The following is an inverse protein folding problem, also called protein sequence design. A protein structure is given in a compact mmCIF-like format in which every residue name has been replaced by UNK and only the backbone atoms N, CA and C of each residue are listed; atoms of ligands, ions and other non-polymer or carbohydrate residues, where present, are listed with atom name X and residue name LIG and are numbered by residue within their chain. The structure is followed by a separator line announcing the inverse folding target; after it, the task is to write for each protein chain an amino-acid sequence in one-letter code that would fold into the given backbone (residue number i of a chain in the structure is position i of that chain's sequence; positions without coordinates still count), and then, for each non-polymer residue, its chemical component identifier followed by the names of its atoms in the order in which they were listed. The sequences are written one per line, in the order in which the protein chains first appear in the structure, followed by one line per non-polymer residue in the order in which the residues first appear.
data_IF_494476692446
#
_entry.id   IF_494476692446
#
_cell.length_a   1.000
_cell.length_b   1.000
_cell.length_c   1.000
_cell.angle_alpha   90.00
_cell.angle_beta   90.00
_cell.angle_gamma   90.00
#
_symmetry.space_group_name_H-M   'P 1'
#
loop_
_entity.id
_entity.type
_entity.pdbx_description
1 polymer ?
#
# COMPACT_ATOMS: atom_id res chain seq x y z
N UNK A 1 13.61 -6.59 16.92
CA UNK A 1 13.41 -8.24 15.75
C UNK A 1 13.53 -9.19 16.95
N UNK A 2 14.36 -9.51 17.83
CA UNK A 2 15.07 -10.48 18.35
C UNK A 2 13.95 -10.34 19.98
N UNK A 3 13.27 -9.07 20.41
CA UNK A 3 11.96 -9.47 20.97
C UNK A 3 11.18 -10.15 20.75
N UNK A 4 11.04 -9.80 19.80
CA UNK A 4 9.42 -10.40 19.24
C UNK A 4 9.34 -12.21 19.19
N UNK A 5 10.83 -12.58 18.74
CA UNK A 5 10.85 -13.71 18.60
C UNK A 5 11.06 -14.55 19.89
N UNK A 6 11.05 -13.19 21.12
CA UNK A 6 10.80 -14.36 22.69
C UNK A 6 9.17 -14.55 22.59
N UNK A 7 8.53 -14.10 22.33
CA UNK A 7 6.46 -14.03 22.93
C UNK A 7 6.49 -15.57 21.98
N UNK A 8 6.02 -16.05 22.76
CA UNK A 8 5.51 -17.62 23.03
C UNK A 8 3.82 -17.20 22.48
N UNK A 9 3.07 -18.30 22.12
CA UNK A 9 1.78 -18.52 21.45
C UNK A 9 0.79 -18.08 23.36
N UNK A 10 1.87 -18.94 24.49
CA UNK A 10 1.32 -19.03 25.33
C UNK A 10 0.95 -17.45 26.68
N UNK A 11 2.31 -16.36 25.82
CA UNK A 11 2.31 -15.05 26.63
C UNK A 11 1.14 -14.45 25.39
N UNK A 12 0.90 -14.37 24.24
CA UNK A 12 -0.11 -13.92 23.49
C UNK A 12 -1.59 -14.36 24.30
N UNK A 13 -1.81 -15.48 24.59
CA UNK A 13 -3.21 -15.93 24.92
C UNK A 13 -3.18 -15.52 26.31
N UNK A 14 -2.19 -15.60 27.11
CA UNK A 14 -2.35 -15.08 28.66
C UNK A 14 -2.68 -13.21 28.46
N UNK A 15 -1.86 -12.60 27.76
CA UNK A 15 -2.47 -11.26 27.66
C UNK A 15 -4.19 -10.73 26.71
N UNK A 16 -3.82 -11.54 26.44
CA UNK A 16 -5.52 -11.59 25.88
C UNK A 16 -6.77 -11.87 26.72
N UNK A 17 -6.64 -13.04 27.75
CA UNK A 17 -7.31 -13.34 28.60
C UNK A 17 -6.98 -12.05 30.00
N UNK A 18 -5.62 -11.46 30.05
CA UNK A 18 -5.59 -10.58 31.03
C UNK A 18 -6.29 -8.76 30.53
N UNK A 19 -6.37 -8.84 29.49
CA UNK A 19 -6.57 -7.44 29.10
C UNK A 19 -8.31 -7.71 28.66
N UNK A 20 -8.74 -8.99 27.45
CA UNK A 20 -9.92 -8.65 27.13
C UNK A 20 -11.25 -9.04 28.25
N UNK A 21 -11.53 -8.42 29.21
CA UNK A 21 -12.51 -9.61 30.16
C UNK A 21 -13.81 -8.22 29.59
N UNK A 22 -14.39 -8.06 30.48
CA UNK A 22 -15.94 -7.33 30.73
C UNK A 22 -15.52 -5.96 30.80
N UNK A 23 -14.42 -5.55 30.49
CA UNK A 23 -14.15 -4.19 30.23
C UNK A 23 -14.59 -3.26 28.71
N UNK A 24 -15.50 -3.66 28.46
CA UNK A 24 -15.66 -3.41 26.63
C UNK A 24 -16.78 -2.68 26.83
N UNK A 25 -16.95 -1.54 25.69
CA UNK A 25 -18.29 -1.21 25.54
C UNK A 25 -18.71 -1.36 24.03
N UNK A 26 -19.98 -1.83 23.89
CA UNK A 26 -20.94 -2.25 22.85
C UNK A 26 -21.80 -1.05 22.08
N UNK A 27 -20.79 -0.45 21.24
CA UNK A 27 -22.08 0.23 20.21
C UNK A 27 -22.88 -1.03 18.76
N UNK A 28 -23.97 -0.36 19.18
CA UNK A 28 -25.19 -1.00 18.11
C UNK A 28 -25.62 0.11 16.99
N UNK A 29 -24.75 0.15 15.80
CA UNK A 29 -25.82 0.63 14.92
C UNK A 29 -26.31 0.52 13.78
N UNK A 30 -27.70 0.26 13.89
CA UNK A 30 -29.15 0.41 13.49
C UNK A 30 -29.08 1.02 12.47
N UNK A 31 -30.44 0.52 11.21
CA UNK A 31 -30.49 1.32 10.06
C UNK A 31 -32.36 1.83 10.78
N UNK A 32 -32.74 3.36 10.64
CA UNK A 32 -33.69 3.99 11.09
C UNK A 32 -33.46 4.93 11.92
N UNK A 33 -34.85 5.56 12.35
CA UNK A 33 -34.74 7.08 13.55
C UNK A 33 -34.73 6.23 14.85
N UNK A 34 -34.11 6.20 15.91
CA UNK A 34 -34.41 6.31 17.35
C UNK A 34 -34.89 7.62 18.08
N UNK A 35 -36.55 7.52 18.20
CA UNK A 35 -37.03 8.85 18.80
C UNK A 35 -36.82 8.79 20.42
N UNK A 36 -35.94 7.43 21.32
CA UNK A 36 -35.84 7.77 22.09
C UNK A 36 -34.51 8.25 22.65
N UNK A 37 -34.00 8.95 21.69
CA UNK A 37 -32.24 9.48 21.56
C UNK A 37 -32.55 11.18 22.30
N UNK A 38 -31.87 10.83 23.48
CA UNK A 38 -31.83 12.24 23.89
C UNK A 38 -31.09 13.24 23.54
N UNK A 39 -31.22 14.23 23.08
CA UNK A 39 -30.11 15.26 22.16
C UNK A 39 -30.08 15.92 22.97
N UNK A 40 -28.26 15.41 23.33
CA UNK A 40 -27.41 16.53 24.08
C UNK A 40 -27.84 18.22 23.84
N UNK A 41 -28.04 19.01 24.33
CA UNK A 41 -28.05 20.38 24.08
C UNK A 41 -27.40 20.61 23.31
N UNK A 42 -26.40 21.22 22.98
CA UNK A 42 -25.00 22.07 22.62
C UNK A 42 -25.51 22.95 23.97
N UNK A 43 -24.12 22.87 24.33
CA UNK A 43 -23.59 23.89 25.40
C UNK A 43 -22.98 24.95 24.53
N UNK A 44 -23.42 26.36 24.92
CA UNK A 44 -23.19 27.72 24.35
C UNK A 44 -21.50 27.35 24.41
N UNK A 45 -20.95 27.38 23.22
CA UNK A 45 -19.26 27.75 23.19
C UNK A 45 -19.43 28.84 23.30
N UNK A 46 -18.72 29.76 24.05
CA UNK A 46 -18.40 30.75 24.16
C UNK A 46 -17.22 30.92 22.97
N UNK A 47 -17.39 32.01 22.21
CA UNK A 47 -16.08 32.25 21.18
C UNK A 47 -14.34 32.59 21.69
N UNK A 48 -13.78 31.78 21.69
CA UNK A 48 -12.27 32.24 22.30
C UNK A 48 -11.91 33.21 21.14
N UNK A 49 -11.59 34.70 21.54
CA UNK A 49 -10.32 35.27 20.55
C UNK A 49 -9.33 34.50 20.39
N UNK A 50 -9.09 34.12 19.29
CA UNK A 50 -8.28 33.39 18.85
C UNK A 50 -6.61 34.86 18.25
N UNK A 51 -6.04 35.24 19.05
CA UNK A 51 -5.55 35.91 17.73
C UNK A 51 -4.14 35.24 16.93
N UNK A 52 -4.91 35.52 15.87
CA UNK A 52 -3.86 34.27 15.00
C UNK A 52 -2.59 34.80 14.71
N UNK A 53 -2.27 36.58 14.88
CA UNK A 53 -0.95 36.90 15.11
C UNK A 53 0.31 36.76 16.00
N UNK A 54 -0.56 36.19 17.05
CA UNK A 54 0.32 36.34 18.36
C UNK A 54 1.68 34.88 17.86
N UNK A 55 2.90 35.06 17.80
CA UNK A 55 3.89 34.46 17.52
C UNK A 55 4.49 34.30 19.21
N UNK A 56 5.28 33.09 19.50
CA UNK A 56 6.19 32.86 20.28
C UNK A 56 7.45 33.84 20.23
N UNK A 57 7.88 33.99 21.76
CA UNK A 57 9.34 34.73 20.81
C UNK A 57 10.30 33.83 20.45
N UNK A 58 10.14 32.35 20.89
CA UNK A 58 10.97 31.34 19.74
C UNK A 58 10.58 31.11 18.29
N UNK A 59 9.24 31.51 18.10
CA UNK A 59 8.83 31.66 16.50
C UNK A 59 9.11 33.11 15.77
N UNK A 60 9.60 34.09 16.51
CA UNK A 60 10.28 35.54 16.12
C UNK A 60 11.68 35.34 15.96
N UNK A 61 11.95 34.27 17.22
CA UNK A 61 13.70 33.90 16.70
C UNK A 61 13.66 33.32 15.40
N UNK A 62 13.05 31.96 15.34
CA UNK A 62 13.54 31.50 13.57
C UNK A 62 13.30 32.36 12.86
N UNK A 63 11.97 33.21 12.73
CA UNK A 63 11.59 33.71 11.55
C UNK A 63 12.45 34.94 11.25
N UNK A 64 12.92 35.61 12.30
CA UNK A 64 14.34 36.21 11.80
C UNK A 64 15.72 35.97 11.70
N UNK A 65 15.92 34.45 11.83
CA UNK A 65 16.90 33.68 11.24
C UNK A 65 16.99 34.05 9.82
N UNK A 66 18.22 34.48 9.59
CA UNK A 66 18.64 34.83 8.15
C UNK A 66 18.85 33.77 7.21
N UNK A 67 17.81 32.73 6.27
CA UNK A 67 18.17 31.67 5.49
C UNK A 67 19.05 31.60 4.69
N UNK A 68 20.13 30.96 5.08
CA UNK A 68 21.25 30.75 3.91
C UNK A 68 20.77 30.64 2.46
N UNK A 69 21.17 31.09 1.41
CA UNK A 69 21.05 30.40 -0.15
C UNK A 69 21.15 28.74 -0.26
N UNK A 70 20.10 28.53 -0.66
CA UNK A 70 19.94 27.37 -0.61
C UNK A 70 19.66 27.07 -2.15
N UNK A 71 20.96 26.78 -2.72
CA UNK A 71 21.38 26.41 -3.89
C UNK A 71 20.73 25.12 -4.35
N UNK A 72 20.00 24.77 -5.60
CA UNK A 72 19.34 23.35 -5.49
C UNK A 72 20.95 22.64 -6.45
N UNK A 73 20.97 21.45 -5.66
CA UNK A 73 21.91 20.61 -6.50
C UNK A 73 20.88 19.69 -7.24
N UNK A 74 21.44 19.48 -8.72
CA UNK A 74 20.63 18.83 -9.78
C UNK A 74 21.64 17.24 -9.61
N UNK A 75 20.61 16.13 -9.66
CA UNK A 75 21.10 14.96 -10.01
C UNK A 75 21.17 14.70 -11.63
N UNK A 76 23.16 14.37 -11.58
CA UNK A 76 23.01 13.69 -13.08
C UNK A 76 22.75 12.44 -13.21
N UNK A 77 21.74 12.23 -13.78
CA UNK A 77 21.01 10.77 -13.58
C UNK A 77 21.73 9.46 -14.27
N UNK A 78 22.64 10.32 -15.46
CA UNK A 78 23.95 9.57 -16.27
C UNK A 78 24.85 8.67 -15.26
N UNK A 79 25.21 9.79 -14.57
CA UNK A 79 25.93 8.91 -13.46
C UNK A 79 25.91 9.07 -12.38
N UNK A 80 24.98 9.14 -11.84
CA UNK A 80 24.08 8.48 -10.47
C UNK A 80 23.42 7.11 -10.69
N UNK A 81 22.98 6.49 -12.10
CA UNK A 81 22.81 5.38 -12.41
C UNK A 81 23.74 4.48 -12.67
N UNK A 82 23.88 3.30 -12.32
CA UNK A 82 24.93 2.39 -13.00
C UNK A 82 23.83 1.60 -13.97
N UNK A 83 24.34 1.58 -15.37
CA UNK A 83 23.62 0.60 -16.37
C UNK A 83 24.42 -0.67 -16.81
N UNK A 84 23.69 -1.46 -16.30
CA UNK A 84 24.10 -3.04 -16.83
C UNK A 84 23.48 -3.77 -17.75
N UNK A 85 23.46 -4.39 -18.25
CA UNK A 85 22.74 -5.83 -18.93
C UNK A 85 22.66 -7.67 -18.19
N UNK A 86 21.54 -7.87 -18.01
CA UNK A 86 21.80 -8.97 -17.60
C UNK A 86 20.93 -10.20 -18.73
N UNK A 87 21.66 -10.50 -20.21
CA UNK A 87 21.34 -11.26 -21.44
C UNK A 87 20.86 -9.67 -22.26
N UNK A 88 19.75 -9.76 -22.17
CA UNK A 88 19.15 -8.54 -23.32
C UNK A 88 18.59 -7.87 -22.90
N UNK A 89 18.41 -8.10 -21.23
CA UNK A 89 17.77 -7.50 -20.20
C UNK A 89 18.59 -6.02 -19.51
N UNK A 90 18.16 -4.83 -20.10
CA UNK A 90 18.93 -3.57 -19.42
C UNK A 90 18.70 -3.31 -17.62
N UNK A 91 19.44 -3.91 -16.78
CA UNK A 91 19.35 -3.14 -15.37
C UNK A 91 20.30 -1.96 -14.91
N UNK A 92 19.29 -0.98 -14.16
CA UNK A 92 19.34 0.01 -13.75
C UNK A 92 20.18 -0.24 -12.03
N UNK A 93 20.88 0.00 -11.62
CA UNK A 93 21.06 0.04 -10.46
C UNK A 93 21.65 1.66 -9.66
N UNK A 94 21.16 1.73 -8.40
CA UNK A 94 21.40 2.63 -7.37
C UNK A 94 22.09 1.98 -6.41
N UNK A 95 23.08 2.62 -5.69
CA UNK A 95 23.55 1.81 -4.59
C UNK A 95 22.94 2.30 -3.20
N UNK A 96 22.27 2.28 -2.47
CA UNK A 96 21.27 2.57 -1.37
C UNK A 96 22.74 2.75 -0.20
N UNK A 97 22.80 3.99 0.28
CA UNK A 97 24.06 4.43 1.03
C UNK A 97 23.84 4.30 2.73
N UNK A 98 22.59 4.43 3.29
CA UNK A 98 21.73 4.77 4.09
C UNK A 98 21.76 3.55 4.93
N UNK A 99 21.43 3.07 4.24
CA UNK A 99 20.88 1.62 5.31
C UNK A 99 20.98 -0.10 4.32
N UNK A 100 20.89 -0.82 5.11
CA UNK A 100 21.04 -2.14 4.26
C UNK A 100 19.26 -2.89 3.95
N UNK A 101 18.48 -2.15 3.32
CA UNK A 101 17.20 -2.14 2.78
C UNK A 101 17.65 -2.04 0.79
N UNK A 102 17.36 -2.96 0.32
CA UNK A 102 17.27 -3.46 -1.19
C UNK A 102 16.56 -3.34 -1.23
N UNK A 103 15.88 -2.55 -2.89
CA UNK A 103 14.56 -2.80 -3.42
C UNK A 103 15.04 -3.08 -4.87
N UNK A 104 13.97 -4.51 -5.52
CA UNK A 104 14.42 -4.67 -6.88
C UNK A 104 12.86 -5.07 -7.41
N UNK A 105 12.71 -3.84 -8.90
CA UNK A 105 11.85 -4.35 -9.53
C UNK A 105 11.99 -4.75 -10.81
N UNK A 106 10.57 -5.33 -11.12
CA UNK A 106 10.91 -6.07 -12.74
C UNK A 106 9.35 -5.22 -13.02
N UNK A 107 10.16 -4.48 -14.14
CA UNK A 107 9.81 -3.57 -14.85
C UNK A 107 8.72 -4.52 -16.12
N UNK A 108 7.60 -4.19 -16.79
CA UNK A 108 6.97 -5.08 -17.99
C UNK A 108 6.69 -3.88 -18.96
N UNK A 109 7.18 -3.44 -19.58
CA UNK A 109 6.23 -2.19 -20.37
C UNK A 109 5.13 -2.61 -21.23
N UNK A 110 4.05 -2.81 -20.10
CA UNK A 110 2.74 -3.49 -20.58
C UNK A 110 2.15 -3.71 -19.53
N UNK A 111 0.70 -2.93 -19.85
CA UNK A 111 -0.17 -2.58 -18.90
C UNK A 111 -1.89 -2.33 -19.26
N UNK A 112 -2.72 -2.09 -18.54
CA UNK A 112 -4.61 -1.71 -18.98
C UNK A 112 -4.57 -1.02 -20.71
N UNK A 113 -3.37 -0.47 -21.57
CA UNK A 113 -3.96 -0.11 -22.27
C UNK A 113 -3.47 -1.49 -23.90
N UNK A 114 -2.59 -1.78 -22.94
CA UNK A 114 -2.47 -2.76 -24.03
C UNK A 114 -3.19 -3.79 -24.05
N UNK A 115 -3.94 -4.45 -22.48
CA UNK A 115 -4.94 -5.89 -21.98
C UNK A 115 -5.58 -4.86 -21.30
N UNK A 116 -7.34 -5.33 -21.12
CA UNK A 116 -7.51 -4.55 -20.14
C UNK A 116 -8.07 -5.29 -18.75
N UNK A 117 -8.10 -6.65 -18.97
CA UNK A 117 -7.82 -7.88 -18.58
C UNK A 117 -6.64 -7.90 -16.82
N UNK A 118 -5.36 -7.61 -18.38
CA UNK A 118 -4.50 -7.38 -17.18
C UNK A 118 -4.74 -7.14 -15.82
N UNK A 119 -5.21 -6.25 -15.28
CA UNK A 119 -5.32 -5.74 -13.85
C UNK A 119 -5.87 -6.50 -12.94
N UNK A 120 -7.13 -7.64 -13.56
CA UNK A 120 -7.63 -8.13 -12.89
C UNK A 120 -6.49 -9.83 -12.80
N UNK A 121 -5.93 -10.01 -13.77
CA UNK A 121 -4.96 -10.91 -13.98
C UNK A 121 -3.76 -10.74 -12.59
N UNK A 122 -3.32 -9.67 -12.71
CA UNK A 122 -2.25 -8.99 -11.62
C UNK A 122 -2.81 -9.22 -10.01
N UNK A 123 -4.53 -8.88 -10.34
CA UNK A 123 -5.06 -9.00 -8.95
C UNK A 123 -5.47 -10.41 -8.41
N UNK A 124 -5.70 -11.17 -9.44
CA UNK A 124 -5.65 -12.79 -8.57
C UNK A 124 -4.41 -13.45 -8.81
N UNK A 125 -3.15 -12.93 -9.04
CA UNK A 125 -1.85 -13.84 -9.21
C UNK A 125 -1.44 -13.78 -7.95
N UNK A 126 -1.27 -12.68 -7.18
CA UNK A 126 -1.12 -12.25 -5.21
C UNK A 126 -1.89 -13.13 -4.58
N UNK A 127 -2.72 -13.72 -5.28
CA UNK A 127 -3.06 -15.13 -4.01
C UNK A 127 -3.54 -16.18 -4.86
N UNK A 128 -2.61 -16.37 -5.85
CA UNK A 128 -2.27 -18.07 -6.63
C UNK A 128 -1.22 -18.75 -5.71
N UNK A 129 -0.97 -19.79 -5.47
CA UNK A 129 0.39 -20.08 -5.05
C UNK A 129 1.10 -21.15 -6.50
N UNK A 130 1.56 -22.37 -6.37
CA UNK A 130 2.93 -22.66 -7.26
C UNK A 130 2.43 -24.35 -6.85
N UNK A 131 3.54 -25.01 -7.82
CA UNK A 131 3.08 -26.25 -7.44
C UNK A 131 3.88 -26.95 -6.06
N UNK A 132 4.80 -26.13 -5.67
CA UNK A 132 5.45 -26.50 -4.59
C UNK A 132 4.89 -25.89 -3.19
N UNK A 133 4.25 -24.81 -3.80
CA UNK A 133 4.02 -23.50 -2.49
C UNK A 133 2.39 -23.40 -2.55
N UNK A 134 1.51 -23.14 -1.13
CA UNK A 134 0.39 -22.63 -1.43
C UNK A 134 0.83 -21.08 -1.30
N UNK A 135 -0.73 -20.54 -1.15
CA UNK A 135 -0.51 -18.74 -1.03
C UNK A 135 0.33 -18.31 0.35
N UNK A 136 -0.42 -19.12 1.25
CA UNK A 136 -0.11 -18.91 2.73
C UNK A 136 1.50 -19.31 3.12
N UNK A 137 1.77 -20.31 2.20
CA UNK A 137 3.70 -20.91 2.72
C UNK A 137 4.09 -20.09 1.40
N UNK A 138 3.69 -19.33 0.74
CA UNK A 138 4.52 -18.42 -0.33
C UNK A 138 4.74 -16.91 0.61
N UNK A 139 3.94 -16.32 1.16
CA UNK A 139 3.97 -15.45 2.24
C UNK A 139 4.83 -15.92 3.51
N UNK A 140 4.74 -17.02 4.08
CA UNK A 140 5.31 -17.04 4.95
C UNK A 140 6.74 -17.27 4.42
N UNK A 141 7.20 -17.88 3.29
CA UNK A 141 8.91 -18.09 2.91
C UNK A 141 9.51 -16.33 3.08
N UNK A 142 8.30 -15.50 2.13
CA UNK A 142 8.69 -14.20 2.30
C UNK A 142 9.22 -13.07 3.13
N UNK A 143 8.19 -13.58 4.48
CA UNK A 143 8.13 -13.27 5.93
C UNK A 143 9.51 -13.72 6.50
N UNK A 144 10.02 -14.91 5.95
CA UNK A 144 11.34 -15.24 6.97
C UNK A 144 12.38 -15.01 6.24
N UNK A 145 12.13 -14.79 5.08
CA UNK A 145 13.41 -13.53 4.74
C UNK A 145 13.83 -12.21 4.47
N UNK A 146 12.30 -12.03 5.35
CA UNK A 146 12.18 -10.22 5.32
C UNK A 146 12.37 -9.51 4.36
N UNK A 147 11.28 -9.87 3.24
CA UNK A 147 11.05 -9.64 2.15
C UNK A 147 9.68 -9.33 1.98
N UNK A 148 9.06 -8.41 1.44
CA UNK A 148 7.87 -7.49 1.04
C UNK A 148 7.71 -7.82 0.02
N UNK A 149 6.62 -8.21 -0.85
CA UNK A 149 6.50 -8.01 -2.65
C UNK A 149 5.37 -7.32 -2.42
N UNK A 150 4.79 -6.69 -3.78
CA UNK A 150 3.71 -6.11 -4.33
C UNK A 150 3.88 -6.20 -6.19
N UNK A 151 2.32 -6.14 -6.21
CA UNK A 151 2.08 -6.11 -7.91
C UNK A 151 1.38 -4.47 -8.47
N UNK A 152 2.09 -3.93 -9.30
CA UNK A 152 0.72 -3.09 -9.87
C UNK A 152 0.96 -2.99 -11.05
N UNK A 153 -0.25 -2.77 -11.52
CA UNK A 153 -0.49 -2.85 -12.98
C UNK A 153 -1.24 -1.12 -13.39
N UNK A 154 -0.63 -0.05 -14.18
CA UNK A 154 -0.76 1.30 -14.71
C UNK A 154 -1.52 0.95 -16.00
N UNK A 155 -1.44 2.13 -16.78
CA UNK A 155 -2.00 2.09 -17.85
C UNK A 155 -0.93 1.40 -18.91
N UNK A 156 0.14 1.86 -18.51
CA UNK A 156 1.19 1.46 -19.68
C UNK A 156 2.56 0.32 -19.63
N UNK A 157 2.49 0.14 -17.72
CA UNK A 157 2.83 -0.85 -17.32
C UNK A 157 3.01 -1.56 -15.90
N UNK A 158 3.30 -2.96 -15.58
CA UNK A 158 3.41 -3.77 -14.95
C UNK A 158 4.67 -3.91 -14.43
N UNK A 159 4.21 -3.86 -12.46
CA UNK A 159 5.49 -3.71 -11.89
C UNK A 159 5.66 -4.82 -11.15
N UNK A 160 6.35 -5.41 -10.90
CA UNK A 160 6.76 -6.30 -9.36
C UNK A 160 7.66 -5.97 -8.46
N UNK A 161 7.93 -5.50 -7.52
CA UNK A 161 8.74 -5.09 -6.79
C UNK A 161 8.97 -5.85 -5.24
N UNK A 162 10.24 -6.51 -5.09
CA UNK A 162 10.96 -6.98 -4.00
C UNK A 162 11.60 -5.97 -3.06
N UNK A 163 11.14 -5.74 -1.53
CA UNK A 163 11.83 -4.99 -0.53
C UNK A 163 11.97 -5.56 0.64
N UNK A 164 13.45 -5.58 0.70
CA UNK A 164 13.75 -6.13 2.50
C UNK A 164 15.24 -6.47 2.56
N UNK A 165 16.20 -7.04 3.07
CA UNK A 165 17.32 -7.07 3.72
C UNK A 165 18.39 -6.87 2.10
N UNK A 166 19.10 -7.01 1.97
CA UNK A 166 19.81 -6.71 1.10
C UNK A 166 20.85 -8.11 0.81
N UNK A 167 21.10 -8.42 1.92
CA UNK A 167 21.65 -10.01 2.39
C UNK A 167 20.64 -11.32 1.83
N UNK A 168 19.37 -11.12 2.00
CA UNK A 168 18.35 -11.89 1.48
C UNK A 168 17.72 -11.76 0.11
N UNK A 169 17.89 -10.68 -0.10
CA UNK A 169 17.68 -10.47 -1.29
C UNK A 169 17.48 -11.28 -2.80
N UNK A 170 18.76 -11.66 -2.86
CA UNK A 170 19.13 -12.86 -4.16
C UNK A 170 17.78 -13.88 -3.43
N UNK A 171 17.55 -14.42 -2.24
CA UNK A 171 16.93 -15.75 -2.02
C UNK A 171 15.15 -15.64 -2.29
N UNK A 172 14.98 -13.64 -1.78
CA UNK A 172 13.88 -12.90 -2.25
C UNK A 172 13.45 -13.13 -4.43
N UNK A 173 14.87 -13.13 -4.76
CA UNK A 173 14.62 -13.10 -6.38
C UNK A 173 14.08 -14.14 -6.82
N UNK A 174 14.81 -15.14 -6.27
CA UNK A 174 14.62 -16.81 -6.20
C UNK A 174 13.82 -17.18 -6.31
N UNK A 175 13.38 -16.78 -5.26
CA UNK A 175 11.39 -17.28 -4.98
C UNK A 175 10.62 -16.86 -5.52
N UNK A 176 11.01 -15.35 -5.73
CA UNK A 176 9.90 -14.93 -7.44
C UNK A 176 9.76 -14.91 -8.20
N UNK A 177 11.49 -15.73 -9.13
CA UNK A 177 11.23 -16.03 -10.25
C UNK A 177 10.70 -17.28 -10.30
N UNK A 178 10.78 -18.41 -8.98
CA UNK A 178 10.19 -19.59 -8.87
C UNK A 178 8.22 -19.43 -8.95
N UNK A 179 7.64 -18.27 -8.31
CA UNK A 179 6.35 -17.80 -7.97
C UNK A 179 6.33 -17.82 -9.70
N UNK A 180 6.58 -16.85 -10.23
CA UNK A 180 5.85 -16.23 -11.46
C UNK A 180 6.28 -17.22 -12.73
N UNK A 181 6.95 -18.18 -12.61
CA UNK A 181 7.08 -19.30 -13.74
C UNK A 181 6.46 -20.68 -13.26
N UNK A 182 5.98 -20.78 -12.03
CA UNK A 182 5.28 -21.59 -11.83
C UNK A 182 3.27 -21.88 -10.99
N UNK A 183 3.51 -20.44 -11.31
CA UNK A 183 2.08 -20.19 -10.66
C UNK A 183 0.83 -21.18 -11.27
N UNK A 184 0.01 -21.47 -10.11
CA UNK A 184 -1.02 -22.48 -10.46
C UNK A 184 -2.74 -22.09 -10.00
N UNK A 185 -2.96 -21.81 -11.75
CA UNK A 185 -4.29 -21.39 -11.12
C UNK A 185 -5.17 -22.06 -10.56
N UNK A 186 -6.12 -21.24 -9.98
CA UNK A 186 -7.44 -21.29 -9.06
C UNK A 186 -8.84 -21.16 -9.18
N UNK A 187 -9.50 -21.47 -9.88
CA UNK A 187 -10.67 -21.38 -10.12
C UNK A 187 -11.86 -20.42 -9.43
N UNK A 188 -11.33 -21.32 -8.10
CA UNK A 188 -11.80 -20.59 -7.01
C UNK A 188 -11.75 -19.44 -5.80
N UNK A 189 -10.35 -19.01 -6.23
CA UNK A 189 -9.92 -18.03 -5.97
C UNK A 189 -9.81 -16.63 -6.93
N UNK A 190 -10.52 -17.01 -8.25
CA UNK A 190 -10.82 -16.47 -9.58
C UNK A 190 -12.29 -15.58 -9.13
N UNK A 191 -12.98 -16.55 -9.14
CA UNK A 191 -14.49 -16.34 -8.82
C UNK A 191 -14.43 -15.23 -7.43
N UNK A 192 -13.93 -15.37 -6.79
CA UNK A 192 -13.54 -15.31 -5.28
C UNK A 192 -13.58 -13.63 -5.69
N UNK A 193 -11.89 -13.24 -5.99
CA UNK A 193 -11.75 -11.83 -6.66
C UNK A 193 -12.35 -11.20 -7.23
N UNK A 194 -13.54 -11.40 -8.55
CA UNK A 194 -14.37 -11.35 -9.08
C UNK A 194 -15.68 -11.29 -8.29
N UNK A 195 -16.13 -11.64 -7.86
CA UNK A 195 -16.98 -11.36 -6.91
C UNK A 195 -16.39 -10.00 -6.39
N UNK A 196 -15.87 -10.21 -5.27
CA UNK A 196 -14.93 -8.68 -4.38
C UNK A 196 -14.89 -7.27 -5.24
N UNK A 197 -14.39 -7.94 -6.61
CA UNK A 197 -14.33 -6.54 -7.25
C UNK A 197 -15.90 -5.82 -7.93
N UNK A 198 -17.03 -6.93 -7.82
CA UNK A 198 -18.03 -6.06 -8.31
C UNK A 198 -18.94 -5.78 -7.18
N UNK A 199 -18.96 -6.12 -6.21
CA UNK A 199 -18.98 -5.98 -4.58
C UNK A 199 -18.72 -4.47 -4.29
N UNK A 200 -17.20 -4.39 -4.60
CA UNK A 200 -16.43 -3.36 -4.38
C UNK A 200 -17.12 -1.83 -5.57
N UNK A 201 -17.52 -2.60 -6.69
CA UNK A 201 -18.09 -1.65 -7.58
C UNK A 201 -19.30 -1.19 -7.34
N UNK A 202 -19.95 -2.28 -6.82
CA UNK A 202 -21.52 -1.24 -6.29
C UNK A 202 -21.58 -0.32 -5.12
N UNK A 203 -20.52 -0.96 -3.72
CA UNK A 203 -19.84 0.29 -3.23
C UNK A 203 -19.62 1.93 -3.67
N UNK A 204 -18.62 1.63 -4.83
CA UNK A 204 -18.17 2.98 -5.15
C UNK A 204 -19.65 3.42 -6.03
N UNK A 205 -20.58 2.49 -6.34
CA UNK A 205 -21.84 3.38 -7.59
C UNK A 205 -22.70 4.51 -6.15
N UNK A 206 -22.64 3.80 -4.78
CA UNK A 206 -22.97 4.59 -3.71
C UNK A 206 -21.71 5.69 -3.13
N UNK A 207 -20.89 5.76 -3.23
CA UNK A 207 -19.80 6.81 -2.91
C UNK A 207 -19.88 8.29 -3.75
N UNK A 208 -20.07 9.30 -2.83
CA UNK A 208 -20.40 10.93 -3.41
C UNK A 208 -19.04 11.02 -4.08
N UNK A 209 -18.28 10.84 -3.83
CA UNK A 209 -16.78 11.36 -4.16
C UNK A 209 -16.37 10.63 -5.48
N UNK A 210 -16.47 9.25 -5.45
CA UNK A 210 -16.22 8.22 -6.68
C UNK A 210 -17.29 8.91 -7.78
N UNK A 211 -18.58 9.04 -7.79
CA UNK A 211 -19.20 9.88 -8.53
C UNK A 211 -18.76 11.37 -8.98
N UNK A 212 -18.90 12.00 -8.29
CA UNK A 212 -17.75 12.71 -8.81
C UNK A 212 -16.64 13.17 -9.15
N UNK A 213 -15.96 12.04 -9.26
CA UNK A 213 -14.81 12.01 -9.86
C UNK A 213 -14.96 11.12 -11.34
N UNK A 214 -15.50 10.61 -11.66
CA UNK A 214 -16.14 9.53 -12.87
C UNK A 214 -16.86 10.97 -13.28
N UNK A 215 -18.26 11.63 -13.27
CA UNK A 215 -18.51 12.35 -13.65
C UNK A 215 -17.37 13.67 -14.47
N UNK A 216 -16.44 14.15 -13.93
CA UNK A 216 -15.08 14.73 -14.21
C UNK A 216 -14.58 14.44 -15.38
N UNK A 217 -14.34 12.85 -14.98
CA UNK A 217 -13.31 11.97 -16.02
C UNK A 217 -14.13 12.08 -17.55
N UNK A 218 -15.60 11.76 -17.34
CA UNK A 218 -16.88 11.67 -18.34
C UNK A 218 -16.56 13.23 -18.80
N UNK A 219 -16.65 14.31 -17.95
CA UNK A 219 -16.85 15.56 -19.11
C UNK A 219 -15.30 16.34 -19.52
N UNK A 220 -14.23 15.48 -18.93
CA UNK A 220 -13.23 15.48 -19.79
C UNK A 220 -12.58 14.83 -20.72
N UNK A 221 -12.94 13.67 -20.84
CA UNK A 221 -12.37 12.52 -21.97
C UNK A 221 -13.78 11.80 -22.52
N UNK A 222 -15.19 12.46 -22.39
CA UNK A 222 -16.22 11.61 -22.91
C UNK A 222 -16.17 10.04 -22.80
N UNK A 223 -16.53 9.17 -24.08
CA UNK A 223 -16.44 7.70 -24.05
C UNK A 223 -15.10 7.27 -23.91
N UNK A 224 -14.24 7.97 -23.78
CA UNK A 224 -12.74 7.48 -23.48
C UNK A 224 -12.27 7.55 -21.90
N UNK A 225 -12.84 8.01 -21.08
CA UNK A 225 -13.30 7.90 -19.81
C UNK A 225 -13.12 6.36 -19.35
N UNK A 226 -11.67 6.86 -18.33
CA UNK A 226 -11.05 5.24 -17.76
C UNK A 226 -11.65 5.05 -16.79
N UNK A 227 -13.05 5.50 -15.80
CA UNK A 227 -13.41 5.28 -14.94
C UNK A 227 -14.97 4.60 -15.43
#
# INVERSE_FOLDING_TARGET
INEYEKISKADIVKFANDFFKDNYVVVYKEKGVNDKLVRVQNPGITPIKINREAQSPFLKSILSTKAGDIKPQFIDYNTAIAVSKIKDKKVSFVKNKYNEVAQVSYVFPFGTDNDKELSLGVSVLQYLGTDKYTPEQLKEEFFKLGISNSFRTSNDQTIITLTGLESNMKKGVELMNHWMTNVKADKAIYDQTVKTILESRDVAKKDKTRIMAALTNYAKYGKDSRM
#
